data_IF_506700728556
#
_entry.id   IF_506700728556
#
_cell.length_a   1.000
_cell.length_b   1.000
_cell.length_c   1.000
_cell.angle_alpha   90.00
_cell.angle_beta   90.00
_cell.angle_gamma   90.00
#
_symmetry.space_group_name_H-M   'P 1'
#
loop_
_entity.id
_entity.type
_entity.pdbx_description
1 polymer ?
#
# COMPACT_ATOMS: atom_id res chain seq x y z
N UNK A 1 -7.42 -26.50 -10.59
CA UNK A 1 -6.60 -27.80 -10.34
C UNK A 1 -7.20 -28.73 -10.44
N UNK A 2 -8.04 -29.60 -11.68
CA UNK A 2 -8.27 -31.33 -11.34
C UNK A 2 -7.34 -32.54 -11.55
N UNK A 3 -7.44 -33.20 -10.06
CA UNK A 3 -7.10 -34.10 -10.00
C UNK A 3 -8.01 -35.52 -10.08
N UNK A 4 -7.40 -36.44 -10.67
CA UNK A 4 -7.86 -37.57 -11.09
C UNK A 4 -8.88 -38.78 -10.15
N UNK A 5 -8.71 -38.12 -9.08
CA UNK A 5 -9.27 -38.84 -7.66
C UNK A 5 -9.82 -37.85 -7.02
N UNK A 6 -11.04 -37.23 -7.23
CA UNK A 6 -12.07 -36.87 -6.56
C UNK A 6 -11.99 -35.88 -5.97
N UNK A 7 -12.83 -35.58 -5.10
CA UNK A 7 -13.05 -34.35 -4.03
C UNK A 7 -11.74 -34.10 -3.16
N UNK A 8 -10.97 -32.99 -3.29
CA UNK A 8 -9.77 -32.58 -2.36
C UNK A 8 -10.53 -31.93 -0.86
N UNK A 9 -10.00 -32.31 0.35
CA UNK A 9 -10.55 -31.82 1.55
C UNK A 9 -9.36 -30.92 2.15
N UNK A 10 -9.46 -30.27 2.50
CA UNK A 10 -8.34 -29.05 3.66
C UNK A 10 -8.77 -28.82 4.13
N UNK A 11 -8.43 -28.92 5.53
CA UNK A 11 -8.95 -28.18 6.77
C UNK A 11 -7.77 -26.78 6.97
N UNK A 12 -8.79 -25.79 7.30
CA UNK A 12 -8.41 -24.24 7.24
C UNK A 12 -8.14 -24.00 8.83
N UNK A 13 -7.58 -24.09 9.55
CA UNK A 13 -7.36 -23.82 11.09
C UNK A 13 -7.18 -22.39 10.84
N UNK A 14 -6.45 -21.84 10.93
CA UNK A 14 -6.31 -20.60 10.58
C UNK A 14 -6.38 -19.65 9.51
N UNK A 15 -7.61 -18.21 10.13
CA UNK A 15 -7.34 -17.42 8.38
C UNK A 15 -8.89 -18.01 7.88
N UNK A 16 -9.23 -17.43 6.78
CA UNK A 16 -10.23 -17.44 5.67
C UNK A 16 -10.05 -17.95 4.24
N UNK A 17 -10.84 -19.09 3.63
CA UNK A 17 -10.52 -19.27 2.48
C UNK A 17 -10.37 -18.14 1.69
N UNK A 18 -9.39 -17.89 0.51
CA UNK A 18 -8.85 -17.07 -0.03
C UNK A 18 -10.72 -17.16 -0.97
N UNK A 19 -11.41 -16.17 -1.47
CA UNK A 19 -12.41 -15.45 -2.24
C UNK A 19 -13.55 -15.77 -1.41
N UNK A 20 -13.69 -15.80 -0.01
CA UNK A 20 -14.56 -16.35 0.86
C UNK A 20 -15.30 -15.11 1.22
N UNK A 21 -16.50 -14.72 1.06
CA UNK A 21 -17.28 -13.16 1.08
C UNK A 21 -16.92 -12.42 2.46
N UNK A 22 -17.17 -13.34 3.75
CA UNK A 22 -17.10 -13.25 4.62
C UNK A 22 -15.47 -12.60 5.56
N UNK A 23 -14.22 -13.27 4.74
CA UNK A 23 -13.05 -12.86 5.05
C UNK A 23 -12.91 -11.53 5.24
N UNK A 24 -13.38 -10.47 4.55
CA UNK A 24 -12.93 -9.23 4.89
C UNK A 24 -13.73 -8.54 6.32
N UNK A 25 -15.30 -9.40 6.41
CA UNK A 25 -15.40 -9.07 7.60
C UNK A 25 -15.07 -9.49 8.94
N UNK A 26 -14.33 -10.40 8.93
CA UNK A 26 -14.14 -10.84 10.09
C UNK A 26 -12.37 -10.71 10.37
N UNK A 27 -12.03 -10.11 9.21
CA UNK A 27 -11.11 -8.84 9.32
C UNK A 27 -11.20 -7.92 10.08
N UNK A 28 -11.75 -7.28 9.67
CA UNK A 28 -12.32 -5.73 10.29
C UNK A 28 -12.12 -5.67 11.75
N UNK A 29 -13.01 -7.25 12.30
CA UNK A 29 -13.88 -7.47 13.97
C UNK A 29 -12.26 -7.18 14.63
N UNK A 30 -11.18 -8.14 14.10
CA UNK A 30 -9.73 -8.61 14.60
C UNK A 30 -8.74 -7.42 14.20
N UNK A 31 -8.98 -6.50 13.19
CA UNK A 31 -8.51 -5.08 13.12
C UNK A 31 -8.94 -4.16 13.80
N UNK A 32 -10.47 -3.88 14.39
CA UNK A 32 -10.94 -3.07 15.40
C UNK A 32 -10.65 -2.97 16.21
N UNK A 33 -10.03 -3.69 17.12
CA UNK A 33 -9.40 -3.74 18.79
C UNK A 33 -7.80 -2.68 18.18
N UNK A 34 -7.52 -2.93 17.68
CA UNK A 34 -6.35 -1.92 17.22
C UNK A 34 -6.27 -0.10 16.80
N UNK A 35 -7.28 -0.37 15.78
CA UNK A 35 -8.37 0.67 15.64
C UNK A 35 -8.83 1.80 16.45
N UNK A 36 -9.16 1.05 17.85
CA UNK A 36 -9.88 1.71 19.00
C UNK A 36 -9.05 1.86 20.03
N UNK A 37 -7.91 1.73 19.83
CA UNK A 37 -6.25 2.36 20.72
C UNK A 37 -6.49 3.64 20.64
N UNK A 38 -6.73 4.52 21.65
CA UNK A 38 -6.13 5.81 21.92
C UNK A 38 -5.34 6.36 21.85
N UNK A 39 -4.66 6.58 20.58
CA UNK A 39 -2.71 6.63 20.35
C UNK A 39 -2.53 8.40 20.66
N UNK A 40 -1.24 8.55 21.45
CA UNK A 40 -0.99 9.73 21.85
C UNK A 40 -0.88 10.89 20.84
N UNK A 41 -0.95 11.95 21.39
CA UNK A 41 -0.65 13.06 20.21
C UNK A 41 0.30 13.42 19.59
N UNK A 42 -0.28 13.48 18.06
CA UNK A 42 0.73 13.31 16.93
C UNK A 42 1.12 11.91 16.83
N UNK A 43 -0.04 10.92 17.30
CA UNK A 43 0.29 9.42 16.05
C UNK A 43 -1.20 9.41 15.83
N UNK A 44 -1.00 8.68 14.66
CA UNK A 44 -2.16 8.65 13.96
C UNK A 44 -2.12 7.19 13.21
N UNK A 45 -3.08 6.25 13.30
CA UNK A 45 -3.42 5.23 12.99
C UNK A 45 -4.55 5.24 11.63
N UNK A 46 -4.12 4.21 10.17
CA UNK A 46 -4.98 4.16 9.39
C UNK A 46 -5.15 2.55 8.65
N UNK A 47 -5.75 1.69 8.59
CA UNK A 47 -6.07 0.64 8.44
C UNK A 47 -6.75 0.69 6.83
N UNK A 48 -6.32 -0.09 6.03
CA UNK A 48 -6.99 -0.59 5.03
C UNK A 48 -6.86 -2.61 4.27
N UNK A 49 -7.91 -2.88 4.10
CA UNK A 49 -7.30 -4.34 4.74
C UNK A 49 -6.56 -4.88 5.24
N UNK A 50 -5.46 -5.52 4.81
CA UNK A 50 -4.09 -6.04 5.45
C UNK A 50 -2.85 -4.89 5.51
N UNK A 51 -3.21 -3.79 5.07
CA UNK A 51 -2.38 -2.56 5.29
C UNK A 51 -2.05 -1.64 6.38
N UNK A 52 -1.60 -1.14 7.23
CA UNK A 52 -1.29 -0.52 8.51
C UNK A 52 -0.31 0.56 8.22
N UNK A 53 -0.86 1.92 8.10
CA UNK A 53 -0.29 3.17 7.59
C UNK A 53 -0.04 4.03 9.41
N UNK A 54 0.67 4.26 10.04
CA UNK A 54 1.56 5.29 10.68
C UNK A 54 1.63 6.43 10.43
N UNK A 55 0.88 7.73 10.73
CA UNK A 55 1.20 9.33 10.65
C UNK A 55 2.10 9.52 12.08
N UNK A 56 3.56 9.90 11.87
CA UNK A 56 3.99 10.49 13.55
C UNK A 56 4.41 11.66 13.56
N UNK A 57 3.63 12.92 13.78
CA UNK A 57 4.23 14.12 14.01
C UNK A 57 4.95 14.60 15.50
N UNK A 58 6.10 15.37 15.22
CA UNK A 58 6.38 15.82 16.49
C UNK A 58 7.62 17.06 15.83
N UNK A 59 7.89 18.18 16.75
CA UNK A 59 8.84 18.88 16.01
C UNK A 59 10.03 18.44 16.05
N UNK A 60 10.87 17.27 16.97
CA UNK A 60 11.85 16.51 17.12
C UNK A 60 11.81 16.19 16.44
N UNK A 61 13.19 15.56 16.58
CA UNK A 61 14.12 13.91 15.59
C UNK A 61 13.87 13.07 17.11
N UNK A 62 13.93 13.03 18.02
CA UNK A 62 13.82 12.07 19.06
C UNK A 62 12.05 12.03 19.81
N UNK A 63 11.65 13.06 19.54
CA UNK A 63 10.06 12.73 19.83
C UNK A 63 9.52 12.24 18.38
N UNK A 64 9.86 12.43 17.20
CA UNK A 64 9.41 10.91 16.18
C UNK A 64 10.05 10.07 16.21
N UNK A 65 11.34 9.25 17.23
CA UNK A 65 11.62 8.11 17.43
C UNK A 65 11.22 7.84 18.74
N UNK A 66 10.99 7.98 19.60
CA UNK A 66 9.99 7.87 20.66
C UNK A 66 8.24 7.73 20.53
N UNK A 67 7.55 8.71 19.79
CA UNK A 67 6.41 8.19 19.56
C UNK A 67 6.28 7.11 18.29
N UNK A 68 7.21 7.17 17.58
CA UNK A 68 7.13 5.91 16.30
C UNK A 68 7.62 4.50 17.25
N UNK A 69 8.42 4.37 18.36
CA UNK A 69 8.39 3.21 19.11
C UNK A 69 7.59 3.19 19.74
N UNK A 70 6.16 3.91 20.33
CA UNK A 70 5.46 3.53 21.08
C UNK A 70 4.52 2.87 20.04
N UNK A 71 4.01 3.38 19.07
CA UNK A 71 3.02 3.42 18.30
C UNK A 71 3.11 1.84 17.59
N UNK A 72 4.59 1.34 17.34
CA UNK A 72 5.36 0.07 16.73
C UNK A 72 4.94 -1.08 17.95
N UNK A 73 5.47 -0.32 18.82
CA UNK A 73 5.62 -1.56 20.01
C UNK A 73 4.24 -2.18 20.77
N UNK A 74 3.10 -1.02 20.40
CA UNK A 74 1.61 -1.05 20.65
C UNK A 74 1.36 -2.26 19.54
N UNK A 75 1.83 -1.48 18.31
CA UNK A 75 1.29 -2.44 17.13
C UNK A 75 1.64 -3.78 17.50
N UNK A 76 2.48 -4.13 17.20
CA UNK A 76 3.81 -5.35 17.35
C UNK A 76 2.80 -6.49 19.02
N UNK A 77 2.47 -5.59 19.75
CA UNK A 77 1.94 -6.38 20.92
C UNK A 77 0.69 -6.99 20.08
N UNK A 78 -0.17 -6.64 19.68
CA UNK A 78 -1.52 -6.36 19.12
C UNK A 78 -1.62 -7.55 18.38
N UNK A 79 -0.22 -7.54 17.29
CA UNK A 79 -0.06 -8.52 16.35
C UNK A 79 0.15 -10.13 16.77
N UNK A 80 1.48 -9.78 17.91
CA UNK A 80 1.11 -11.09 18.74
C UNK A 80 0.31 -11.47 19.30
N UNK A 81 -0.35 -10.85 20.00
CA UNK A 81 -1.50 -11.53 20.16
C UNK A 81 -2.88 -11.99 19.36
N UNK A 82 -2.83 -11.79 18.29
CA UNK A 82 -3.87 -12.01 17.55
C UNK A 82 -2.77 -13.10 16.31
N UNK A 83 -1.73 -13.23 16.83
CA UNK A 83 -1.08 -13.98 16.01
C UNK A 83 -0.55 -13.71 14.44
N UNK A 84 -0.43 -12.41 14.45
CA UNK A 84 -0.29 -11.85 13.22
C UNK A 84 1.15 -11.66 13.06
N UNK A 85 1.25 -11.77 11.26
CA UNK A 85 2.58 -11.78 11.31
C UNK A 85 2.97 -10.54 10.12
N UNK A 86 3.86 -9.76 10.51
CA UNK A 86 3.90 -8.36 9.81
C UNK A 86 5.05 -8.62 9.06
N UNK A 87 5.40 -8.42 7.47
CA UNK A 87 6.47 -8.41 6.95
C UNK A 87 6.96 -7.04 6.72
N UNK A 88 8.39 -7.41 7.59
CA UNK A 88 9.42 -6.57 7.83
C UNK A 88 9.94 -6.02 6.47
N UNK A 89 10.40 -6.90 5.53
CA UNK A 89 10.41 -6.45 3.97
C UNK A 89 10.02 -5.73 2.86
N UNK A 90 8.48 -5.87 3.90
CA UNK A 90 7.43 -4.87 2.49
C UNK A 90 7.41 -3.50 3.34
N UNK A 91 7.78 -3.31 4.68
CA UNK A 91 7.46 -2.18 5.91
C UNK A 91 8.53 -1.20 5.48
N UNK A 92 8.20 -0.20 5.36
CA UNK A 92 9.34 0.91 4.80
C UNK A 92 8.30 2.48 5.53
N UNK A 93 8.93 3.47 5.70
CA UNK A 93 8.83 4.70 6.17
C UNK A 93 9.00 5.93 5.35
N UNK A 94 8.96 7.26 4.98
CA UNK A 94 9.05 8.09 4.48
C UNK A 94 9.40 8.82 5.78
N UNK A 95 9.95 10.10 5.71
CA UNK A 95 10.19 11.43 6.68
C UNK A 95 9.81 12.60 5.79
N UNK A 96 8.81 13.53 6.16
CA UNK A 96 8.51 14.80 5.80
C UNK A 96 8.96 15.54 6.44
N UNK A 97 10.35 15.73 6.56
CA UNK A 97 10.88 17.00 7.26
C UNK A 97 12.09 17.45 5.98
N UNK A 98 12.92 18.80 6.94
CA UNK A 98 13.73 19.30 5.88
C UNK A 98 15.20 18.58 7.03
N UNK A 99 14.78 17.10 7.72
CA UNK A 99 16.14 17.10 8.42
C UNK A 99 16.73 15.75 7.70
N UNK A 100 18.18 16.12 7.54
CA UNK A 100 18.97 15.70 6.35
C UNK A 100 19.17 14.33 7.56
N UNK A 101 19.25 13.71 8.27
CA UNK A 101 19.53 12.69 9.42
C UNK A 101 18.08 12.18 9.92
N UNK A 102 17.15 11.88 9.53
CA UNK A 102 15.62 11.18 10.00
C UNK A 102 16.01 10.42 11.14
N UNK A 103 15.11 9.82 12.09
CA UNK A 103 15.17 9.48 13.21
C UNK A 103 15.10 7.42 12.35
N UNK A 104 15.92 6.49 13.12
CA UNK A 104 15.90 5.28 13.11
C UNK A 104 14.56 4.41 13.60
N UNK A 105 13.86 3.53 12.80
CA UNK A 105 12.98 3.67 13.18
C UNK A 105 12.71 1.82 13.15
N UNK A 106 12.59 1.14 14.55
CA UNK A 106 12.97 0.09 14.35
C UNK A 106 11.27 -1.06 15.03
N UNK A 107 10.72 -2.33 14.51
CA UNK A 107 10.23 -3.34 14.51
C UNK A 107 11.07 -4.56 15.22
N UNK A 108 10.70 -3.99 17.06
CA UNK A 108 11.75 -4.69 17.89
C UNK A 108 13.31 -4.59 17.90
N UNK A 109 13.57 -5.71 17.29
CA UNK A 109 15.26 -5.33 16.84
C UNK A 109 15.72 -5.26 15.53
N UNK A 110 14.56 -5.54 14.64
CA UNK A 110 14.79 -4.99 13.49
C UNK A 110 15.06 -3.71 12.74
N UNK A 111 15.44 -2.97 11.96
CA UNK A 111 15.27 -1.56 11.54
C UNK A 111 13.88 -1.62 10.53
N UNK A 112 13.18 -1.26 10.43
CA UNK A 112 12.69 -0.41 9.34
C UNK A 112 13.15 0.14 8.25
N UNK A 113 13.01 -0.03 6.55
CA UNK A 113 13.38 0.65 5.59
C UNK A 113 13.01 2.06 5.52
N UNK A 114 13.90 2.99 5.40
CA UNK A 114 13.48 4.51 5.02
C UNK A 114 13.43 4.50 3.33
N UNK A 115 12.44 4.90 2.97
CA UNK A 115 12.31 5.49 1.38
C UNK A 115 12.29 7.00 1.18
N UNK A 116 12.74 6.97 0.09
CA UNK A 116 12.23 8.45 -0.09
C UNK A 116 10.71 8.56 -1.15
N UNK A 117 9.92 7.51 -1.05
CA UNK A 117 9.05 7.53 -1.84
C UNK A 117 8.21 6.21 -1.47
N UNK A 118 6.46 6.26 -0.81
CA UNK A 118 6.06 5.29 -0.48
C UNK A 118 4.74 4.83 -1.50
N UNK A 119 4.46 3.65 -1.51
CA UNK A 119 3.05 3.44 -1.79
C UNK A 119 2.11 3.02 -1.36
N UNK A 120 0.84 3.80 -1.17
CA UNK A 120 -0.43 3.42 -0.09
C UNK A 120 -1.41 3.64 -0.86
N UNK A 121 -2.57 2.13 -1.24
CA UNK A 121 -3.12 2.31 -1.97
C UNK A 121 -3.34 2.57 -3.17
N UNK A 122 -2.14 2.57 -4.04
CA UNK A 122 -2.10 2.71 -5.44
C UNK A 122 -1.36 4.05 -5.78
N UNK A 123 -1.45 5.17 -4.23
CA UNK A 123 -1.17 6.64 -4.23
C UNK A 123 0.61 6.44 -4.29
N UNK A 124 1.31 7.08 -4.51
CA UNK A 124 2.55 7.45 -4.45
C UNK A 124 3.49 8.82 -3.48
N UNK A 125 3.39 8.02 -2.87
CA UNK A 125 3.41 9.64 -1.63
C UNK A 125 5.55 9.81 -1.16
N UNK A 126 5.90 11.07 -1.83
CA UNK A 126 7.09 11.47 -1.40
C UNK A 126 7.83 12.33 -0.60
N UNK A 127 8.86 12.32 -0.24
CA UNK A 127 9.60 12.73 0.92
C UNK A 127 9.27 14.29 0.82
N UNK A 128 9.24 14.94 -0.68
CA UNK A 128 9.27 16.18 -0.82
C UNK A 128 8.05 16.95 -0.49
N UNK A 129 6.55 15.71 -0.79
CA UNK A 129 5.20 15.91 -1.34
C UNK A 129 4.71 16.00 -2.97
N UNK A 130 5.59 16.11 -3.48
CA UNK A 130 5.79 16.48 -4.52
C UNK A 130 4.76 15.89 -5.76
N UNK A 131 4.44 15.06 -5.17
CA UNK A 131 3.96 13.87 -6.49
C UNK A 131 4.14 13.70 -7.64
N UNK A 132 4.96 14.01 -7.68
CA UNK A 132 5.86 14.13 -9.35
C UNK A 132 6.13 12.25 -9.98
N UNK A 133 6.58 11.33 -8.64
CA UNK A 133 6.83 10.17 -9.04
C UNK A 133 5.28 9.61 -9.20
N UNK A 134 4.44 9.80 -8.72
CA UNK A 134 2.95 9.49 -8.53
C UNK A 134 2.50 10.01 -10.19
N UNK A 135 2.59 11.05 -10.34
CA UNK A 135 2.15 11.47 -11.63
C UNK A 135 3.10 11.11 -13.04
N UNK A 136 4.53 10.66 -12.75
CA UNK A 136 5.52 9.55 -13.80
C UNK A 136 4.57 8.81 -13.71
N UNK A 137 4.38 8.04 -12.77
CA UNK A 137 3.58 6.07 -13.11
C UNK A 137 2.35 6.01 -13.37
N UNK A 138 1.74 7.51 -13.13
CA UNK A 138 0.55 7.28 -13.53
C UNK A 138 0.36 7.47 -14.77
N UNK A 139 0.94 8.16 -15.86
CA UNK A 139 1.08 8.61 -17.17
C UNK A 139 1.99 7.42 -17.78
N UNK A 140 2.74 6.70 -17.11
CA UNK A 140 3.05 5.49 -17.90
C UNK A 140 2.18 4.26 -18.06
N UNK A 141 1.31 4.19 -17.18
CA UNK A 141 0.36 3.23 -17.12
C UNK A 141 -1.05 3.69 -17.79
N UNK A 142 -0.95 5.10 -18.15
CA UNK A 142 -2.03 5.04 -19.38
C UNK A 142 -1.82 5.16 -20.55
N UNK A 143 -0.17 5.12 -20.78
CA UNK A 143 0.25 4.61 -22.15
C UNK A 143 0.46 3.40 -22.38
N UNK A 144 0.16 2.48 -21.48
CA UNK A 144 0.79 1.44 -21.47
C UNK A 144 -0.25 0.59 -21.91
N UNK A 145 -1.88 1.19 -21.45
CA UNK A 145 -3.05 0.51 -21.34
C UNK A 145 -3.42 1.39 -22.89
N UNK A 146 -3.10 2.34 -23.35
CA UNK A 146 -3.31 3.14 -24.55
C UNK A 146 -2.79 2.06 -25.51
N UNK A 147 -1.66 1.81 -25.48
CA UNK A 147 -0.71 0.81 -26.41
C UNK A 147 -1.75 -0.36 -26.37
N UNK A 148 -2.12 -1.24 -25.30
CA UNK A 148 -2.83 -2.17 -25.42
C UNK A 148 -4.13 -2.03 -26.25
N UNK A 149 -4.75 -1.02 -25.99
CA UNK A 149 -6.13 -0.87 -26.58
C UNK A 149 -6.05 -0.53 -27.80
N UNK A 150 -5.19 -0.20 -28.02
CA UNK A 150 -4.83 -0.06 -29.82
C UNK A 150 -4.06 -1.55 -30.40
N UNK A 151 -3.58 -2.24 -29.84
CA UNK A 151 -3.37 -3.80 -30.04
C UNK A 151 -4.62 -4.34 -30.55
N UNK A 152 -5.64 -3.87 -29.44
CA UNK A 152 -7.10 -4.99 -29.21
C UNK A 152 -7.73 -4.72 -30.86
N UNK A 153 -7.56 -3.09 -30.81
CA UNK A 153 -8.33 -2.66 -32.08
C UNK A 153 -7.79 -2.78 -33.07
N UNK A 154 -7.11 -3.45 -33.42
CA UNK A 154 -5.94 -3.38 -34.64
C UNK A 154 -5.98 -2.25 -35.20
N UNK A 155 -5.64 -1.91 -36.59
CA UNK A 155 -5.83 -1.24 -37.46
C UNK A 155 -6.83 0.01 -37.83
N UNK A 156 -7.86 0.29 -36.81
CA UNK A 156 -9.04 0.56 -36.93
C UNK A 156 -8.63 2.55 -36.68
N UNK A 157 -7.18 2.46 -36.23
CA UNK A 157 -6.64 4.23 -36.79
C UNK A 157 -5.14 4.53 -37.62
N UNK A 158 -5.48 2.97 -38.46
CA UNK A 158 -4.44 4.25 -39.28
C UNK A 158 -4.85 5.37 -40.12
N UNK A 159 -4.81 6.85 -39.38
CA UNK A 159 -4.98 7.71 -40.22
C UNK A 159 -4.35 7.41 -41.63
N UNK A 160 -5.04 7.25 -42.79
CA UNK A 160 -4.73 7.46 -44.02
C UNK A 160 -4.39 9.19 -44.28
N UNK A 161 -3.24 9.46 -44.30
CA UNK A 161 -3.19 10.80 -44.97
C UNK A 161 -3.55 10.99 -46.21
N UNK A 162 -4.49 11.42 -46.46
CA UNK A 162 -4.98 11.63 -47.52
C UNK A 162 -4.58 13.15 -48.08
N UNK A 163 -3.82 14.08 -48.77
CA UNK A 163 -3.19 15.22 -49.16
C UNK A 163 -4.30 16.47 -48.87
N UNK A 164 -5.36 15.99 -48.29
CA UNK A 164 -6.29 17.77 -47.75
C UNK A 164 -6.71 18.11 -46.39
N UNK A 165 -6.07 16.92 -45.74
CA UNK A 165 -6.29 17.61 -43.73
C UNK A 165 -6.61 16.59 -43.00
N UNK A 166 -7.00 16.41 -41.30
CA UNK A 166 -6.82 15.57 -40.41
C UNK A 166 -8.42 15.79 -40.22
N UNK A 167 -9.02 14.87 -41.05
CA UNK A 167 -10.52 14.19 -40.08
C UNK A 167 -10.60 13.34 -38.74
N UNK A 168 -11.11 14.19 -38.01
CA UNK A 168 -11.08 12.88 -37.37
C UNK A 168 -12.66 12.39 -36.80
N UNK A 169 -12.56 11.19 -37.54
CA UNK A 169 -14.10 10.59 -36.83
C UNK A 169 -14.61 10.48 -35.68
N UNK A 170 -15.12 11.64 -35.97
CA UNK A 170 -15.91 11.20 -34.04
C UNK A 170 -17.29 10.01 -34.06
N UNK A 171 -16.99 9.04 -33.02
CA UNK A 171 -18.07 8.26 -32.86
C UNK A 171 -19.38 8.88 -33.23
#
# INVERSE_FOLDING_TARGET
MQTNEGPVFWEQIQGCPQGSCSGPAFWNIVADEILSVQWPQGVHLQAFADDFAFIVTDNTREGHRKLSKLALDELKEWANKNKLHVSMGKSSYVVFSKIVRGPMIKWGNQSISRKNHLKYLGATVDHKLSWLPHVIEQGKRAMDQYQHLCRIAGKLGASTKTSEGYCIKKL
#
